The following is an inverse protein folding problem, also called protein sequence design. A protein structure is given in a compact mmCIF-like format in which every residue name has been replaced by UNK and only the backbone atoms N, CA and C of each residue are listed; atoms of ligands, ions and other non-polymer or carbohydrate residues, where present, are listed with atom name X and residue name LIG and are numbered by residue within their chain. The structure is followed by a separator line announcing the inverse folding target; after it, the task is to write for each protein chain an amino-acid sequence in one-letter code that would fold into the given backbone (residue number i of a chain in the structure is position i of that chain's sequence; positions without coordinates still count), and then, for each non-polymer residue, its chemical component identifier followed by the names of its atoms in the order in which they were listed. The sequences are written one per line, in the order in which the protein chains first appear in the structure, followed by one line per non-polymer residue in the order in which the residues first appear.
data_IF_976070274235
#
_entry.id   IF_976070274235
#
_cell.length_a   1.000
_cell.length_b   1.000
_cell.length_c   1.000
_cell.angle_alpha   90.00
_cell.angle_beta   90.00
_cell.angle_gamma   90.00
#
_symmetry.space_group_name_H-M   'P 1'
#
loop_
_entity.id
_entity.type
_entity.pdbx_description
1 polymer ?
#
# COMPACT_ATOMS: atom_id res chain seq x y z
N UNK A 1 3.74 -10.11 15.31
CA UNK A 1 3.89 -9.64 13.77
C UNK A 1 3.79 -10.18 12.85
N UNK A 2 2.68 -9.80 12.24
CA UNK A 2 2.13 -10.46 10.89
C UNK A 2 2.69 -9.73 9.59
N UNK A 3 2.35 -10.32 8.02
CA UNK A 3 3.55 -10.05 7.05
C UNK A 3 3.28 -8.71 6.87
N UNK A 4 1.92 -8.09 7.00
CA UNK A 4 1.81 -6.64 6.73
C UNK A 4 2.74 -5.70 7.47
N UNK A 5 2.20 -6.19 8.84
CA UNK A 5 3.47 -5.41 10.15
C UNK A 5 4.99 -5.55 9.69
N UNK A 6 4.99 -6.92 9.55
CA UNK A 6 6.64 -7.42 9.09
C UNK A 6 7.10 -6.30 8.23
N UNK A 7 6.90 -6.44 7.24
CA UNK A 7 7.08 -5.56 5.92
C UNK A 7 7.27 -3.99 6.15
N UNK A 8 6.29 -3.62 6.99
CA UNK A 8 6.14 -2.10 7.46
C UNK A 8 7.48 -1.54 7.76
N UNK A 9 7.58 -2.65 8.41
CA UNK A 9 8.90 -2.77 9.82
C UNK A 9 10.14 -2.60 9.03
N UNK A 10 10.49 -3.57 8.24
CA UNK A 10 11.64 -3.60 7.10
C UNK A 10 11.76 -2.81 6.14
N UNK A 11 10.66 -2.14 5.38
CA UNK A 11 10.93 -0.92 4.43
C UNK A 11 11.36 0.47 5.47
N UNK A 12 10.38 0.33 6.69
CA UNK A 12 11.53 1.62 7.65
C UNK A 12 12.95 1.67 8.20
N UNK A 13 13.59 0.23 7.69
CA UNK A 13 14.76 0.18 8.09
C UNK A 13 15.79 -0.37 7.01
N UNK A 14 15.00 0.01 5.65
CA UNK A 14 15.65 -0.76 4.27
C UNK A 14 17.35 -0.12 4.05
N UNK A 15 17.22 1.20 4.39
CA UNK A 15 18.69 1.41 4.68
C UNK A 15 20.47 0.45 5.31
N UNK A 16 21.25 0.65 4.34
CA UNK A 16 22.26 -0.62 5.79
C UNK A 16 22.42 0.12 6.89
N UNK A 17 22.24 1.47 6.84
CA UNK A 17 22.42 2.62 8.79
C UNK A 17 21.52 2.36 9.06
N UNK A 18 20.03 1.95 8.57
CA UNK A 18 19.15 1.78 9.64
C UNK A 18 18.12 3.40 9.39
N UNK A 19 18.13 3.86 8.52
CA UNK A 19 17.65 4.92 7.62
C UNK A 19 16.57 4.87 6.88
N UNK A 20 15.37 5.22 6.89
CA UNK A 20 13.73 5.19 6.43
C UNK A 20 14.12 5.81 4.87
N UNK A 21 14.54 4.74 4.19
CA UNK A 21 14.52 5.23 2.54
C UNK A 21 13.21 6.21 2.15
N UNK A 22 13.76 7.96 2.89
CA UNK A 22 12.82 8.75 2.07
C UNK A 22 12.41 8.55 0.67
N UNK A 23 10.65 8.68 0.46
CA UNK A 23 10.19 8.33 -0.31
C UNK A 23 9.84 6.70 -0.60
N UNK A 24 10.38 5.85 0.08
CA UNK A 24 9.72 4.36 -0.02
C UNK A 24 8.59 4.34 0.37
N UNK A 25 7.80 3.39 -0.22
CA UNK A 25 6.39 2.72 0.18
C UNK A 25 6.40 1.97 1.12
N UNK A 26 5.43 2.91 2.06
CA UNK A 26 5.05 1.78 3.25
C UNK A 26 4.16 1.41 3.36
N UNK A 27 3.82 -0.51 3.11
CA UNK A 27 2.41 -1.08 3.25
C UNK A 27 1.64 -0.28 4.85
N UNK A 28 0.30 0.03 4.54
CA UNK A 28 -0.85 -0.15 5.50
C UNK A 28 -1.51 -1.11 5.63
N UNK A 29 -1.48 -1.50 6.76
CA UNK A 29 -1.90 -2.33 7.83
C UNK A 29 -3.46 -2.38 8.55
N UNK A 30 -4.35 -3.27 8.49
CA UNK A 30 -5.70 -3.03 9.11
C UNK A 30 -4.95 -3.36 11.07
N UNK A 31 -6.48 -3.57 11.60
CA UNK A 31 -6.47 -3.58 12.94
C UNK A 31 -6.24 -5.02 13.29
N UNK A 32 -6.22 -6.29 12.02
CA UNK A 32 -5.70 -7.61 12.47
C UNK A 32 -4.70 -7.74 11.55
N UNK A 33 -3.75 -6.45 11.41
CA UNK A 33 -2.43 -6.89 10.56
C UNK A 33 -2.30 -7.69 9.44
N UNK A 34 -3.12 -7.63 8.49
CA UNK A 34 -4.20 -8.02 7.21
C UNK A 34 -3.14 -6.60 6.45
N UNK A 35 -2.76 -6.55 4.76
CA UNK A 35 -2.62 -6.28 4.30
C UNK A 35 -4.17 -4.97 4.05
N UNK A 36 -3.87 -4.18 3.92
CA UNK A 36 -5.24 -3.05 3.73
C UNK A 36 -5.41 -3.46 2.27
N UNK A 37 -6.88 -3.76 1.22
CA UNK A 37 -6.80 -3.33 0.17
C UNK A 37 -6.48 -2.86 -0.69
N UNK A 38 -6.64 -1.12 -0.08
CA UNK A 38 -6.06 -0.44 -0.82
C UNK A 38 -4.58 0.29 -0.20
N UNK A 39 -3.88 0.03 -0.81
CA UNK A 39 -2.70 1.00 -0.90
C UNK A 39 -2.13 2.17 -1.28
N UNK A 40 -1.62 3.23 -0.47
CA UNK A 40 -1.21 4.49 -1.01
C UNK A 40 0.39 4.73 -0.87
N UNK A 41 0.88 5.46 -1.66
CA UNK A 41 2.01 5.32 -1.91
C UNK A 41 2.29 7.35 -1.22
N UNK A 42 2.47 7.67 -0.22
CA UNK A 42 2.74 8.93 0.31
C UNK A 42 3.56 9.94 0.03
N UNK A 43 4.44 9.66 -0.58
CA UNK A 43 5.52 10.08 -1.57
C UNK A 43 4.83 10.97 -2.90
N UNK A 44 4.61 9.75 -3.47
CA UNK A 44 3.90 9.84 -4.99
C UNK A 44 2.55 10.42 -4.63
N UNK A 45 1.96 10.05 -4.06
CA UNK A 45 0.07 10.06 -3.92
C UNK A 45 -0.25 8.99 -4.76
N UNK A 46 -0.10 8.27 -5.05
CA UNK A 46 -0.63 7.38 -5.96
C UNK A 46 -0.84 5.88 -5.12
N UNK A 47 -2.22 5.60 -5.97
CA UNK A 47 -2.79 4.47 -4.77
C UNK A 47 -3.29 3.04 -5.92
N UNK A 48 -3.36 2.40 -4.87
CA UNK A 48 -3.65 0.83 -5.68
C UNK A 48 -4.20 -0.07 -4.91
N UNK A 49 -4.73 -1.30 -5.65
CA UNK A 49 -5.43 -2.12 -5.01
C UNK A 49 -4.02 -3.33 -4.81
N UNK A 50 -4.52 -4.25 -3.84
CA UNK A 50 -3.64 -5.17 -3.65
C UNK A 50 -4.39 -6.53 -3.10
N UNK A 51 -3.91 -7.55 -3.06
CA UNK A 51 -3.90 -8.45 -2.55
C UNK A 51 -3.86 -9.11 -1.33
N UNK A 52 -4.85 -9.97 -0.65
CA UNK A 52 -3.89 -10.33 0.87
C UNK A 52 -2.51 -10.52 1.32
N UNK A 53 -2.09 -10.62 0.11
CA UNK A 53 -0.48 -11.00 0.57
C UNK A 53 0.14 -9.80 0.14
N UNK A 54 -0.18 -8.73 0.24
CA UNK A 54 -0.03 -6.93 -0.50
C UNK A 54 0.56 -7.33 -1.83
N UNK A 55 -0.11 -7.84 -2.98
CA UNK A 55 0.46 -7.72 -4.21
C UNK A 55 -0.43 -6.73 -4.72
N UNK A 56 0.10 -5.81 -6.12
CA UNK A 56 -0.68 -4.89 -6.53
C UNK A 56 -0.81 -5.41 -7.36
N UNK A 57 -2.75 -5.39 -7.77
CA UNK A 57 -3.33 -6.07 -8.89
C UNK A 57 -3.09 -5.03 -9.82
N UNK A 58 -2.90 -5.54 -11.08
CA UNK A 58 -2.92 -4.59 -12.48
C UNK A 58 -3.94 -3.80 -12.94
N UNK A 59 -3.45 -2.88 -13.60
CA UNK A 59 -4.69 -1.80 -14.09
C UNK A 59 -5.91 -0.83 -12.38
N UNK A 60 -5.55 -1.41 -11.15
CA UNK A 60 -5.58 -0.85 -9.83
C UNK A 60 -4.82 0.78 -9.47
N UNK A 61 -3.79 1.00 -10.02
CA UNK A 61 -2.71 2.19 -9.31
C UNK A 61 -3.44 3.44 -10.37
N UNK A 62 -3.79 4.18 -9.24
CA UNK A 62 -4.45 5.44 -9.65
C UNK A 62 -3.54 6.52 -9.18
N UNK A 63 -3.05 7.39 -10.01
CA UNK A 63 -2.83 9.12 -9.53
C UNK A 63 -3.03 9.75 -8.75
N UNK A 64 -2.26 10.42 -7.99
CA UNK A 64 -3.01 11.46 -6.81
C UNK A 64 -4.19 12.33 -7.78
N UNK A 65 -4.84 12.93 -6.66
CA UNK A 65 -6.20 13.28 -7.56
C UNK A 65 -7.44 12.63 -8.41
N UNK A 66 -7.30 11.58 -8.03
CA UNK A 66 -7.95 10.59 -9.34
C UNK A 66 -8.87 10.39 -7.83
N UNK A 67 -10.36 9.72 -8.94
CA UNK A 67 -11.57 8.96 -7.79
C UNK A 67 -10.87 7.94 -7.71
N UNK A 68 -11.10 7.07 -6.41
CA UNK A 68 -9.75 5.86 -5.94
C UNK A 68 -10.77 4.58 -6.67
N UNK A 69 -10.31 3.54 -6.80
CA UNK A 69 -10.82 2.54 -7.34
C UNK A 69 -11.27 1.73 -5.59
N UNK A 70 -12.45 0.98 -5.96
CA UNK A 70 -12.87 0.18 -4.92
C UNK A 70 -12.25 -1.29 -5.00
N UNK A 71 -11.34 -1.18 -3.83
CA UNK A 71 -10.45 -2.38 -3.69
C UNK A 71 -11.66 -3.62 -3.32
N UNK A 72 -12.56 -3.71 -2.73
CA UNK A 72 -13.23 -4.62 -2.44
C UNK A 72 -14.38 -4.85 -3.68
N UNK A 73 -14.89 -4.19 -4.74
CA UNK A 73 -15.16 -4.25 -6.36
C UNK A 73 -14.41 -4.17 -7.12
N UNK A 74 -13.83 -4.92 -7.85
CA UNK A 74 -13.32 -4.59 -8.66
C UNK A 74 -13.95 -4.36 -10.50
N UNK A 75 -13.64 -3.02 -10.57
CA UNK A 75 -14.35 -2.80 -11.53
C UNK A 75 -15.24 -0.70 -11.54
N UNK A 76 -15.33 -0.96 -10.46
CA UNK A 76 -16.12 0.39 -9.44
C UNK A 76 -15.71 1.47 -9.41
N UNK A 77 -15.31 2.68 -10.19
CA UNK A 77 -15.22 3.86 -9.98
C UNK A 77 -15.48 4.12 -8.51
N UNK A 78 -15.09 4.33 -6.98
CA UNK A 78 -16.17 4.61 -6.48
C UNK A 78 -16.17 6.63 -6.56
N UNK A 79 -17.00 6.89 -6.60
CA UNK A 79 -17.43 8.41 -6.85
C UNK A 79 -17.64 9.41 -5.47
#
# INVERSE_FOLDING_TARGET
KTHCEHHRDSVQTTSPEGYPIVGAYVPQCDAEGQYLPRQCHGSSGHCWCVDSRGQERAGTRTPPGTPFVDCDKPGEIAA
#
